data_IF_157439219741
#
_entry.id   IF_157439219741
#
_cell.length_a   1.000
_cell.length_b   1.000
_cell.length_c   1.000
_cell.angle_alpha   90.00
_cell.angle_beta   90.00
_cell.angle_gamma   90.00
#
_symmetry.space_group_name_H-M   'P 1'
#
loop_
_entity.id
_entity.type
_entity.pdbx_description
1 polymer ?
#
# COMPACT_ATOMS: atom_id res chain seq x y z
N UNK A 1 -10.50 61.62 -25.84
CA UNK A 1 -10.07 62.06 -26.90
C UNK A 1 -8.36 61.38 -27.61
N UNK A 2 -8.46 60.31 -28.75
CA UNK A 2 -9.27 60.64 -29.72
C UNK A 2 -9.05 58.99 -29.99
N UNK A 3 -10.41 58.49 -30.77
CA UNK A 3 -10.70 57.34 -31.32
C UNK A 3 -9.97 57.21 -32.67
N UNK A 4 -9.25 56.41 -33.05
CA UNK A 4 -8.95 55.51 -34.62
C UNK A 4 -8.84 54.21 -35.09
N UNK A 5 -10.04 53.18 -35.14
CA UNK A 5 -10.67 52.83 -36.20
C UNK A 5 -10.01 52.80 -37.55
N UNK A 6 -10.23 51.58 -37.84
CA UNK A 6 -10.29 50.91 -39.12
C UNK A 6 -9.06 50.00 -39.85
N UNK A 7 -8.70 49.15 -39.96
CA UNK A 7 -9.88 47.58 -40.28
C UNK A 7 -8.75 46.76 -41.60
N UNK A 8 -9.38 45.27 -40.60
CA UNK A 8 -9.49 44.64 -42.02
C UNK A 8 -8.77 43.95 -42.70
N UNK A 9 -7.91 43.06 -42.59
CA UNK A 9 -8.63 41.45 -43.86
C UNK A 9 -8.21 40.43 -43.16
N UNK A 10 -9.04 39.51 -42.71
CA UNK A 10 -8.94 38.33 -42.68
C UNK A 10 -8.24 37.35 -43.82
N UNK A 11 -7.97 36.75 -43.16
CA UNK A 11 -6.75 35.35 -44.05
C UNK A 11 -7.61 34.04 -43.38
N UNK A 12 -8.66 33.62 -43.83
CA UNK A 12 -9.22 32.71 -43.91
C UNK A 12 -7.89 31.21 -44.08
N UNK A 13 -7.63 31.02 -42.63
CA UNK A 13 -6.69 29.34 -43.31
C UNK A 13 -7.43 28.51 -42.13
N UNK A 14 -8.84 27.84 -42.92
CA UNK A 14 -9.41 26.99 -42.06
C UNK A 14 -7.86 25.56 -41.96
N UNK A 15 -7.52 25.55 -40.60
CA UNK A 15 -6.72 24.00 -40.72
C UNK A 15 -7.54 23.41 -39.54
N UNK A 16 -8.34 22.26 -40.28
CA UNK A 16 -8.86 21.19 -39.09
C UNK A 16 -7.45 20.53 -38.66
N UNK A 17 -6.70 21.22 -38.00
CA UNK A 17 -6.01 20.15 -36.80
C UNK A 17 -6.78 19.43 -35.84
N UNK A 18 -7.17 17.81 -36.46
CA UNK A 18 -7.64 16.94 -35.53
C UNK A 18 -6.54 16.66 -34.78
N UNK A 19 -6.39 17.02 -32.92
CA UNK A 19 -5.32 17.05 -32.16
C UNK A 19 -5.86 15.65 -31.62
N UNK A 20 -6.01 14.25 -31.76
CA UNK A 20 -5.86 13.33 -31.32
C UNK A 20 -4.91 12.85 -29.60
N UNK A 21 -5.22 13.54 -28.57
CA UNK A 21 -5.34 13.36 -27.31
C UNK A 21 -4.84 11.96 -27.13
N UNK A 22 -4.01 11.39 -27.57
CA UNK A 22 -3.96 9.79 -27.26
C UNK A 22 -3.42 9.90 -25.37
N UNK A 23 -4.47 9.74 -24.46
CA UNK A 23 -4.23 9.67 -22.98
C UNK A 23 -3.12 8.70 -22.75
N UNK A 24 -1.96 8.89 -23.01
CA UNK A 24 -1.29 7.31 -21.98
C UNK A 24 -1.09 7.63 -20.81
N UNK A 25 -2.16 7.00 -19.85
CA UNK A 25 -2.01 6.77 -18.33
C UNK A 25 -1.12 5.95 -18.51
N UNK A 26 0.11 6.17 -17.99
CA UNK A 26 1.62 5.56 -17.27
C UNK A 26 0.95 5.16 -15.85
N UNK A 27 0.53 4.12 -16.07
CA UNK A 27 0.06 3.13 -14.74
C UNK A 27 1.20 3.04 -13.88
N UNK A 28 1.65 4.13 -13.13
CA UNK A 28 2.72 4.59 -12.08
C UNK A 28 2.13 3.58 -10.60
N UNK A 29 2.48 2.13 -11.15
CA UNK A 29 2.39 1.35 -9.64
C UNK A 29 3.25 1.71 -8.87
N UNK A 30 2.49 2.06 -7.62
CA UNK A 30 3.46 2.45 -6.70
C UNK A 30 4.45 1.69 -5.97
N UNK A 31 5.94 1.93 -5.96
CA UNK A 31 7.14 0.91 -5.05
C UNK A 31 6.36 0.86 -4.21
N UNK A 32 5.96 -0.38 -3.96
CA UNK A 32 6.07 -1.04 -2.42
C UNK A 32 7.46 -0.71 -1.48
N UNK A 33 7.78 -0.09 -1.31
CA UNK A 33 8.67 0.41 -0.08
C UNK A 33 8.95 -0.76 0.84
N UNK A 34 7.97 -0.70 1.04
CA UNK A 34 7.80 -1.77 2.76
C UNK A 34 6.50 -2.90 2.37
N UNK A 35 6.81 -3.98 2.07
CA UNK A 35 5.92 -5.03 1.82
C UNK A 35 5.57 -5.98 2.76
N UNK A 36 5.06 -6.86 3.69
CA UNK A 36 4.85 -7.88 4.16
C UNK A 36 4.16 -9.40 3.58
N UNK A 37 4.95 -9.72 4.06
CA UNK A 37 4.42 -11.55 3.57
C UNK A 37 3.89 -12.33 4.54
N UNK A 38 3.27 -12.93 4.81
CA UNK A 38 1.61 -12.60 4.41
C UNK A 38 1.62 -11.35 5.09
N UNK A 39 0.32 -11.06 4.70
CA UNK A 39 -0.18 -9.71 4.25
C UNK A 39 -1.50 -10.37 5.52
N UNK A 40 -2.28 -11.33 5.29
CA UNK A 40 -2.87 -11.78 6.24
C UNK A 40 -2.97 -12.59 7.22
N UNK A 41 -3.29 -12.57 8.21
CA UNK A 41 -3.03 -13.88 9.23
C UNK A 41 -4.55 -14.52 9.36
N UNK A 42 -4.77 -15.95 9.42
CA UNK A 42 -6.29 -16.22 9.87
C UNK A 42 -6.20 -16.82 10.95
N UNK A 43 -7.16 -16.75 11.72
CA UNK A 43 -7.62 -17.53 12.92
C UNK A 43 -8.64 -18.25 12.38
N UNK A 44 -8.88 -19.56 13.65
CA UNK A 44 -9.86 -20.41 13.39
C UNK A 44 -11.28 -19.92 14.04
N UNK A 45 -11.10 -18.85 15.01
CA UNK A 45 -12.14 -18.45 15.91
C UNK A 45 -12.00 -16.91 15.44
N UNK A 46 -12.85 -16.15 15.74
CA UNK A 46 -13.10 -14.71 16.55
C UNK A 46 -12.50 -14.50 17.65
N UNK A 47 -11.64 -13.22 17.90
CA UNK A 47 -11.45 -13.53 18.89
C UNK A 47 -10.16 -13.87 19.33
N UNK A 48 -9.45 -14.77 19.05
CA UNK A 48 -8.05 -15.93 19.19
C UNK A 48 -7.22 -15.45 18.38
N UNK A 49 -5.90 -14.97 19.53
CA UNK A 49 -4.39 -14.41 18.65
C UNK A 49 -4.29 -15.77 17.45
N UNK A 50 -4.00 -14.53 16.21
CA UNK A 50 -3.96 -15.43 15.04
C UNK A 50 -2.08 -14.91 15.37
N UNK A 51 -1.20 -16.50 14.79
CA UNK A 51 0.64 -16.34 14.83
C UNK A 51 0.83 -16.63 13.67
N UNK A 52 1.78 -15.80 12.98
CA UNK A 52 2.08 -16.04 11.61
C UNK A 52 4.08 -15.46 11.41
N UNK A 53 4.84 -16.58 10.71
CA UNK A 53 6.01 -15.75 10.36
C UNK A 53 5.81 -14.72 8.71
N UNK A 54 6.04 -13.81 9.37
CA UNK A 54 5.62 -12.66 8.38
C UNK A 54 7.04 -11.68 7.77
N UNK A 55 7.14 -12.18 7.15
CA UNK A 55 8.51 -11.48 6.18
C UNK A 55 8.52 -10.24 5.34
N UNK A 56 8.97 -9.64 6.11
CA UNK A 56 8.77 -7.46 5.29
C UNK A 56 10.30 -8.10 4.60
N UNK A 57 10.02 -7.57 3.23
CA UNK A 57 11.26 -7.08 1.90
C UNK A 57 11.18 -5.53 2.18
N UNK A 58 11.75 -4.82 2.36
CA UNK A 58 12.43 -3.67 2.52
C UNK A 58 13.11 -2.98 1.36
N UNK A 59 12.67 -1.88 0.56
CA UNK A 59 13.66 -1.88 -0.78
C UNK A 59 13.61 0.20 -0.74
N UNK A 60 14.30 0.80 -0.46
CA UNK A 60 14.49 2.61 -0.16
C UNK A 60 14.75 2.51 -1.33
N UNK A 61 14.61 3.65 -1.67
CA UNK A 61 15.09 4.94 -3.19
C UNK A 61 16.55 5.39 -2.97
N UNK A 62 17.26 5.67 -1.30
CA UNK A 62 18.27 5.54 -0.88
C UNK A 62 18.60 5.31 -0.20
N UNK A 63 20.24 4.74 0.33
CA UNK A 63 20.97 4.22 0.88
C UNK A 63 21.11 5.54 2.51
N UNK A 64 20.44 4.55 3.40
CA UNK A 64 20.40 5.17 4.79
C UNK A 64 20.39 4.43 6.13
N UNK A 65 19.63 4.96 6.83
CA UNK A 65 19.06 4.22 8.62
C UNK A 65 17.90 3.85 8.38
N UNK A 66 17.33 2.91 8.99
CA UNK A 66 16.09 2.48 8.88
C UNK A 66 15.42 1.92 10.00
N UNK A 67 14.32 1.54 10.45
CA UNK A 67 13.86 1.33 11.26
C UNK A 67 11.93 0.80 11.01
N UNK A 68 12.01 -0.71 11.95
CA UNK A 68 10.70 -1.02 11.70
C UNK A 68 10.28 -0.69 12.83
N UNK A 69 8.88 -0.15 12.64
CA UNK A 69 8.02 -0.18 14.27
C UNK A 69 6.44 -0.63 14.26
N UNK A 70 5.98 -1.09 15.23
CA UNK A 70 4.38 -0.76 15.03
C UNK A 70 3.74 0.84 14.97
N UNK A 71 2.92 0.51 14.46
CA UNK A 71 2.21 1.93 13.98
C UNK A 71 1.35 2.45 15.08
N UNK A 72 1.21 1.39 16.01
CA UNK A 72 0.04 1.94 17.34
C UNK A 72 1.41 2.61 18.41
N UNK A 73 1.78 1.38 18.72
CA UNK A 73 2.53 1.83 20.26
C UNK A 73 3.84 2.20 19.82
N UNK A 74 4.21 2.58 18.74
CA UNK A 74 5.59 2.82 18.18
C UNK A 74 6.39 2.45 18.85
N UNK A 75 6.57 1.29 19.09
CA UNK A 75 7.61 0.45 19.64
C UNK A 75 8.61 0.31 18.40
N UNK A 76 9.79 0.43 17.96
CA UNK A 76 10.93 -0.34 17.50
C UNK A 76 11.11 -1.67 17.67
N UNK A 77 11.29 -2.42 16.34
CA UNK A 77 11.44 -3.97 16.30
C UNK A 77 12.85 -3.84 16.13
N UNK A 78 13.17 -3.16 14.63
CA UNK A 78 14.79 -3.40 14.63
C UNK A 78 15.12 -2.19 13.62
N UNK A 79 16.50 -1.80 14.10
CA UNK A 79 17.07 -0.64 12.60
C UNK A 79 18.04 -1.07 12.07
N UNK A 80 18.38 -0.93 10.86
CA UNK A 80 19.35 -1.02 9.75
C UNK A 80 20.06 -0.06 9.63
N UNK A 81 21.32 0.09 9.86
CA UNK A 81 22.46 0.79 9.08
C UNK A 81 22.75 0.76 7.77
N UNK A 82 23.14 2.14 7.15
CA UNK A 82 24.13 2.65 5.99
C UNK A 82 23.06 1.46 4.83
N UNK A 83 21.98 0.79 4.80
CA UNK A 83 21.02 -0.19 3.68
C UNK A 83 20.33 0.64 3.25
N UNK A 84 20.02 0.33 1.58
CA UNK A 84 19.21 0.68 0.92
C UNK A 84 18.13 -0.50 0.60
N UNK A 85 18.15 -1.92 0.96
CA UNK A 85 17.45 -2.84 1.22
C UNK A 85 17.84 -3.98 2.42
N UNK A 86 16.76 -4.82 2.85
CA UNK A 86 17.05 -5.55 3.76
C UNK A 86 15.65 -6.70 3.82
N UNK A 87 15.57 -7.23 4.84
CA UNK A 87 14.56 -8.28 5.00
C UNK A 87 14.76 -8.61 6.84
N UNK A 88 13.30 -8.42 7.17
CA UNK A 88 13.02 -9.26 8.67
C UNK A 88 12.19 -9.86 9.05
N UNK A 89 12.13 -10.66 9.70
CA UNK A 89 11.10 -11.85 10.35
C UNK A 89 10.25 -11.39 11.51
N UNK A 90 9.07 -11.34 11.58
CA UNK A 90 8.76 -10.99 13.32
C UNK A 90 8.11 -12.51 13.10
N UNK A 91 7.91 -12.84 14.30
CA UNK A 91 7.14 -13.74 14.64
C UNK A 91 5.42 -13.26 15.08
N UNK A 92 4.35 -12.68 14.26
CA UNK A 92 3.40 -12.24 14.60
C UNK A 92 2.65 -13.00 15.67
N UNK A 93 2.11 -12.36 16.55
CA UNK A 93 1.02 -13.09 17.30
C UNK A 93 0.15 -11.49 18.05
N UNK A 94 -1.27 -11.72 17.31
CA UNK A 94 -2.33 -10.43 17.83
C UNK A 94 -3.61 -11.66 17.46
N UNK A 95 -4.46 -10.81 18.22
CA UNK A 95 -5.58 -10.88 18.03
C UNK A 95 -6.73 -9.61 17.24
N UNK A 96 -5.75 -9.00 16.89
CA UNK A 96 -6.20 -7.92 15.94
C UNK A 96 -5.44 -7.34 15.29
N UNK A 97 -5.85 -7.18 13.77
CA UNK A 97 -4.66 -6.28 12.91
C UNK A 97 -3.50 -5.04 13.12
N UNK A 98 -3.01 -5.10 12.94
CA UNK A 98 -1.40 -4.19 13.78
C UNK A 98 -1.14 -3.70 12.05
N UNK A 99 -0.68 -2.30 12.23
CA UNK A 99 0.07 -1.76 11.10
C UNK A 99 1.40 -1.54 11.22
N UNK A 100 2.42 -1.97 11.02
CA UNK A 100 4.01 -1.69 10.74
C UNK A 100 4.43 -0.01 9.67
N UNK A 101 5.14 0.49 10.26
CA UNK A 101 5.98 1.59 10.05
C UNK A 101 7.54 1.39 9.40
N UNK A 102 7.55 1.92 8.41
CA UNK A 102 9.14 1.86 7.83
C UNK A 102 9.49 3.70 8.53
N UNK A 103 10.37 4.03 9.10
CA UNK A 103 10.59 5.19 9.23
C UNK A 103 12.02 5.70 8.97
N UNK A 104 12.82 6.25 8.53
CA UNK A 104 14.05 7.50 8.62
C UNK A 104 14.53 7.65 9.90
N UNK A 105 15.88 7.39 10.34
CA UNK A 105 16.64 7.65 11.36
C UNK A 105 16.67 9.48 11.28
N UNK A 106 16.73 9.88 10.51
CA UNK A 106 17.66 10.83 10.13
C UNK A 106 16.26 11.91 9.94
N UNK A 107 15.25 11.59 9.91
CA UNK A 107 14.13 12.51 8.90
C UNK A 107 12.91 12.09 9.96
N UNK A 108 13.33 11.19 10.86
CA UNK A 108 11.73 10.92 11.66
C UNK A 108 10.57 10.36 10.98
N UNK A 109 10.89 10.80 9.68
CA UNK A 109 9.08 10.47 8.59
C UNK A 109 8.59 9.25 8.88
N UNK A 110 7.45 8.92 8.79
CA UNK A 110 7.21 7.82 7.92
C UNK A 110 7.32 7.08 6.39
N UNK A 111 7.75 6.81 6.46
CA UNK A 111 7.97 6.57 4.35
C UNK A 111 7.39 5.64 4.10
N UNK A 112 6.63 4.53 4.45
CA UNK A 112 6.01 3.29 4.17
C UNK A 112 5.08 2.62 5.94
N UNK A 113 4.36 2.37 5.11
CA UNK A 113 3.10 1.71 5.92
C UNK A 113 2.89 -0.01 5.44
N UNK A 114 2.69 -1.10 6.51
CA UNK A 114 1.96 -1.83 5.98
C UNK A 114 0.77 -2.49 6.98
N UNK A 115 0.60 -3.08 6.63
CA UNK A 115 -0.41 -4.21 7.67
C UNK A 115 -0.56 -4.88 7.69
N UNK A 116 -0.97 -6.34 8.33
CA UNK A 116 -0.79 -7.65 9.33
C UNK A 116 -2.69 -7.42 9.42
N UNK A 117 -3.62 -8.51 8.63
CA UNK A 117 -4.56 -8.05 8.86
C UNK A 117 -5.31 -9.35 9.26
N UNK A 118 -5.79 -9.21 10.35
CA UNK A 118 -6.26 -10.47 11.16
C UNK A 118 -7.81 -10.72 10.45
N UNK A 119 -7.58 -11.80 10.33
CA UNK A 119 -8.98 -12.48 9.48
C UNK A 119 -9.44 -14.03 10.08
N UNK A 120 -10.48 -14.43 10.27
CA UNK A 120 -11.43 -15.71 11.19
C UNK A 120 -12.26 -16.15 10.09
N UNK A 121 -11.80 -17.71 9.93
CA UNK A 121 -12.53 -18.46 9.66
C UNK A 121 -14.39 -18.96 10.27
N UNK A 122 -14.97 -18.75 9.77
CA UNK A 122 -16.41 -19.77 10.26
C UNK A 122 -16.52 -20.75 9.89
N UNK A 123 -16.97 -21.80 11.04
CA UNK A 123 -16.92 -22.94 10.94
C UNK A 123 -18.66 -23.09 10.56
N UNK A 124 -19.04 -23.70 8.83
CA UNK A 124 -20.20 -24.07 8.28
C UNK A 124 -20.42 -25.06 9.17
N UNK A 125 -21.90 -24.49 9.53
CA UNK A 125 -22.43 -25.74 10.39
C UNK A 125 -22.86 -26.30 9.54
N UNK A 126 -22.62 -27.25 8.44
CA UNK A 126 -23.55 -27.85 7.83
C UNK A 126 -24.55 -29.36 8.51
N UNK A 127 -25.91 -28.52 7.76
CA UNK A 127 -27.10 -28.86 8.65
C UNK A 127 -26.83 -30.51 8.16
N UNK A 128 -27.24 -31.68 9.07
CA UNK A 128 -27.35 -32.79 8.73
C UNK A 128 -28.71 -32.86 7.59
N UNK A 129 -28.31 -33.36 6.34
CA UNK A 129 -29.43 -33.17 5.27
C UNK A 129 -29.85 -34.70 5.61
N UNK A 130 -31.14 -35.06 6.12
CA UNK A 130 -32.35 -36.18 6.56
C UNK A 130 -32.53 -36.72 4.88
N UNK A 131 -32.14 -37.66 4.71
CA UNK A 131 -32.08 -38.51 3.36
C UNK A 131 -34.00 -38.85 3.29
N UNK A 132 -34.81 -38.41 2.94
CA UNK A 132 -36.38 -38.73 2.90
C UNK A 132 -36.13 -39.61 1.82
N UNK A 133 -36.38 -41.02 2.25
CA UNK A 133 -36.83 -41.96 1.44
C UNK A 133 -38.08 -41.77 0.72
N UNK A 134 -37.96 -41.87 -0.55
CA UNK A 134 -39.38 -41.59 -1.42
C UNK A 134 -39.95 -42.72 -1.91
#
# INVERSE_FOLDING_TARGET
MYFRLISAKYLLGAILGVIAFDSYGAEHAPSEILHATPNKCVALNQGRTCYADVKFKVNTPTTGDYCIREGYSKKILQCWANTKSFTYTLSFGSAQSLSYELISQAQRDVLAVTTIEVNWVHKVQTKKRRWRLF
#
